data_IF_590136684973
#
_entry.id   IF_590136684973
#
_cell.length_a   1.000
_cell.length_b   1.000
_cell.length_c   1.000
_cell.angle_alpha   90.00
_cell.angle_beta   90.00
_cell.angle_gamma   90.00
#
_symmetry.space_group_name_H-M   'P 1'
#
loop_
_entity.id
_entity.type
_entity.pdbx_description
1 polymer ?
#
# COMPACT_ATOMS: atom_id res chain seq x y z
N UNK A 1 -22.62 -12.45 -14.30
CA UNK A 1 -20.88 -12.49 -14.30
C UNK A 1 -20.07 -12.08 -13.46
N UNK A 2 -19.27 -12.85 -13.32
CA UNK A 2 -18.81 -11.80 -11.24
C UNK A 2 -17.59 -11.36 -12.05
N UNK A 3 -17.24 -10.24 -12.34
CA UNK A 3 -16.09 -9.22 -13.19
C UNK A 3 -15.60 -8.93 -11.51
N UNK A 4 -15.50 -9.86 -10.72
CA UNK A 4 -14.23 -9.45 -9.88
C UNK A 4 -13.12 -9.83 -10.05
N UNK A 5 -12.25 -10.29 -11.14
CA UNK A 5 -11.09 -11.16 -11.06
C UNK A 5 -10.73 -10.21 -12.19
N UNK A 6 -11.02 -9.61 -12.99
CA UNK A 6 -11.18 -8.64 -13.93
C UNK A 6 -10.94 -7.41 -13.61
N UNK A 7 -11.75 -6.78 -12.40
CA UNK A 7 -11.87 -5.60 -11.46
C UNK A 7 -10.61 -5.64 -10.63
N UNK A 8 -9.81 -6.52 -9.69
CA UNK A 8 -8.91 -7.06 -8.98
C UNK A 8 -7.56 -6.80 -9.92
N UNK A 9 -7.54 -7.68 -11.33
CA UNK A 9 -6.20 -7.60 -11.96
C UNK A 9 -6.02 -5.46 -12.15
N UNK A 10 -6.99 -4.99 -12.70
CA UNK A 10 -6.68 -3.70 -13.15
C UNK A 10 -6.72 -2.88 -11.32
N UNK A 11 -7.01 -2.79 -10.73
CA UNK A 11 -6.85 -2.51 -9.45
C UNK A 11 -5.33 -2.43 -9.20
N UNK A 12 -4.85 -3.79 -9.19
CA UNK A 12 -3.38 -4.04 -9.08
C UNK A 12 -2.78 -3.68 -10.02
N UNK A 13 -2.72 -3.46 -11.48
CA UNK A 13 -2.22 -2.62 -12.50
C UNK A 13 -2.15 -0.68 -12.14
N UNK A 14 -3.63 -0.41 -11.00
CA UNK A 14 -3.26 0.94 -11.37
C UNK A 14 -2.34 1.26 -9.83
N UNK A 15 -2.44 0.34 -8.95
CA UNK A 15 -1.69 0.41 -7.74
C UNK A 15 -0.04 0.29 -7.99
N UNK A 16 -0.04 -0.94 -8.74
CA UNK A 16 1.69 -1.39 -9.73
C UNK A 16 2.12 0.18 -10.24
N UNK A 17 1.47 0.78 -10.82
CA UNK A 17 1.77 2.15 -11.97
C UNK A 17 1.77 3.17 -10.75
N UNK A 18 1.31 3.35 -10.31
CA UNK A 18 1.48 4.40 -8.79
C UNK A 18 2.52 4.26 -8.01
N UNK A 19 2.99 3.26 -7.85
CA UNK A 19 3.69 3.10 -6.60
C UNK A 19 5.31 3.03 -8.17
N UNK A 20 4.96 2.42 -8.82
CA UNK A 20 6.11 2.34 -10.05
C UNK A 20 6.97 4.05 -9.93
N UNK A 21 5.43 4.98 -10.29
CA UNK A 21 6.00 6.29 -10.57
C UNK A 21 6.77 7.08 -9.19
N UNK A 22 5.61 7.02 -8.66
CA UNK A 22 5.93 7.44 -6.35
C UNK A 22 7.66 7.30 -6.47
N UNK A 23 8.28 6.11 -6.74
CA UNK A 23 9.42 5.25 -6.28
C UNK A 23 10.09 5.34 -7.23
N UNK A 24 9.38 5.95 -8.84
CA UNK A 24 10.57 6.16 -9.98
C UNK A 24 11.36 4.55 -10.31
N UNK A 25 10.40 3.54 -10.22
CA UNK A 25 11.08 2.23 -10.14
C UNK A 25 10.10 1.68 -11.44
N UNK A 26 10.71 0.58 -12.28
CA UNK A 26 10.25 -0.20 -13.01
C UNK A 26 9.14 -0.99 -12.89
N UNK A 27 8.46 -1.89 -13.83
CA UNK A 27 7.22 -2.59 -12.95
C UNK A 27 7.49 -3.94 -12.39
N UNK A 28 8.49 -4.42 -12.45
CA UNK A 28 8.96 -5.69 -11.51
C UNK A 28 9.05 -5.45 -10.10
N UNK A 29 9.87 -4.48 -10.01
CA UNK A 29 10.07 -3.87 -8.89
C UNK A 29 9.02 -3.27 -7.94
N UNK A 30 7.95 -2.36 -8.60
CA UNK A 30 6.57 -2.11 -8.59
C UNK A 30 5.72 -2.79 -8.13
N UNK A 31 5.69 -4.33 -8.92
CA UNK A 31 5.00 -5.41 -8.80
C UNK A 31 5.12 -5.85 -7.64
N UNK A 32 6.40 -6.66 -6.98
CA UNK A 32 6.81 -6.43 -5.68
C UNK A 32 6.21 -5.71 -4.64
N UNK A 33 6.48 -4.51 -4.50
CA UNK A 33 6.02 -3.33 -3.97
C UNK A 33 4.78 -3.60 -3.72
N UNK A 34 3.75 -3.43 -4.77
CA UNK A 34 2.53 -3.87 -4.70
C UNK A 34 1.92 -5.04 -3.88
N UNK A 35 2.44 -6.30 -4.29
CA UNK A 35 2.34 -8.05 -3.50
C UNK A 35 3.01 -7.48 -1.80
N UNK A 36 3.83 -7.16 -1.64
CA UNK A 36 4.02 -6.60 -0.29
C UNK A 36 3.53 -5.78 0.77
N UNK A 37 2.88 -4.65 0.10
CA UNK A 37 1.84 -3.98 0.32
C UNK A 37 0.51 -4.85 0.89
N UNK A 38 0.16 -5.58 -0.24
CA UNK A 38 -1.22 -5.80 -0.11
C UNK A 38 -1.50 -7.04 0.87
N UNK A 39 0.06 -7.52 1.02
CA UNK A 39 0.10 -8.89 2.23
C UNK A 39 0.31 -7.86 3.30
N UNK A 40 0.74 -7.21 3.61
CA UNK A 40 0.74 -6.16 5.15
C UNK A 40 -0.91 -5.49 5.52
N UNK A 41 -1.51 -4.77 4.37
CA UNK A 41 -2.81 -5.02 4.51
C UNK A 41 -3.85 -5.76 4.69
N UNK A 42 -3.54 -6.99 4.65
CA UNK A 42 -4.50 -8.33 4.60
C UNK A 42 -3.95 -8.69 6.07
N UNK A 43 -3.02 -8.65 6.30
CA UNK A 43 -2.72 -9.13 7.51
C UNK A 43 -2.88 -7.86 8.88
N UNK A 44 -2.87 -6.67 8.48
CA UNK A 44 -3.84 -5.56 9.19
C UNK A 44 -4.91 -6.09 9.68
N UNK A 45 -5.89 -6.19 8.21
CA UNK A 45 -7.26 -7.04 8.34
C UNK A 45 -7.23 -7.75 9.21
N UNK A 46 -6.59 -8.81 8.85
CA UNK A 46 -6.80 -10.08 10.19
C UNK A 46 -6.54 -9.78 11.38
N UNK A 47 -5.45 -8.61 11.92
CA UNK A 47 -5.53 -8.44 13.02
C UNK A 47 -6.64 -7.39 13.90
N UNK A 48 -7.50 -7.26 12.87
CA UNK A 48 -8.80 -6.61 13.79
C UNK A 48 -9.06 -5.13 12.69
N UNK A 49 -7.90 -4.87 11.62
CA UNK A 49 -8.09 -3.50 10.82
C UNK A 49 -9.10 -3.16 9.82
N UNK A 50 -8.95 -2.31 9.27
CA UNK A 50 -10.05 -2.11 8.24
C UNK A 50 -10.05 -3.03 7.17
N UNK A 51 -10.99 -3.20 6.68
CA UNK A 51 -11.35 -3.91 5.63
C UNK A 51 -10.53 -3.66 4.26
N UNK A 52 -9.70 -4.67 3.58
CA UNK A 52 -9.52 -4.49 2.13
C UNK A 52 -10.36 -4.69 1.27
N UNK A 53 -10.41 -4.23 0.23
CA UNK A 53 -11.63 -4.45 -1.02
C UNK A 53 -11.39 -3.91 -2.34
N UNK A 54 -11.82 -3.85 -3.50
CA UNK A 54 -11.86 -3.85 -4.74
C UNK A 54 -13.22 -2.78 -5.25
N UNK A 55 -13.25 -2.02 -5.26
CA UNK A 55 -14.55 -0.84 -5.60
C UNK A 55 -14.54 -0.40 -7.36
N UNK A 56 -14.77 -0.18 -8.20
CA UNK A 56 -14.37 0.26 -9.38
C UNK A 56 -13.25 -0.22 -10.14
N UNK A 57 -12.82 -1.12 -9.87
CA UNK A 57 -11.17 -1.49 -10.24
C UNK A 57 -9.97 -0.69 -9.74
N UNK A 58 -10.47 -0.16 -7.81
CA UNK A 58 -9.31 0.50 -7.30
C UNK A 58 -9.38 0.00 -6.27
N UNK A 59 -8.23 0.08 -5.30
CA UNK A 59 -8.50 -0.80 -4.14
C UNK A 59 -8.73 0.14 -2.78
N UNK A 60 -9.29 -0.58 -1.89
CA UNK A 60 -9.86 0.44 -0.54
C UNK A 60 -9.13 -0.57 0.53
N UNK A 61 -9.22 0.59 1.74
CA UNK A 61 -9.14 0.08 2.47
C UNK A 61 -10.39 0.75 3.71
N UNK A 62 -10.94 0.11 4.37
CA UNK A 62 -12.17 0.83 4.57
C UNK A 62 -12.96 1.67 3.45
N UNK A 63 -13.01 2.77 3.71
CA UNK A 63 -14.17 3.79 2.85
C UNK A 63 -12.17 4.44 2.19
N UNK A 64 -11.59 4.64 2.16
CA UNK A 64 -9.97 5.18 1.67
C UNK A 64 -9.49 4.31 0.61
N UNK A 65 -9.43 5.28 -0.10
CA UNK A 65 -9.03 4.37 -1.63
C UNK A 65 -7.22 4.62 -1.61
N UNK A 66 -6.71 3.52 -2.21
CA UNK A 66 -5.25 3.76 -1.47
C UNK A 66 -4.49 4.45 -2.52
N UNK A 67 -4.64 4.58 -3.85
CA UNK A 67 -3.99 5.06 -4.45
C UNK A 67 -3.21 6.70 -4.39
N UNK A 68 -4.12 7.63 -3.54
CA UNK A 68 -4.36 8.73 -2.78
C UNK A 68 -3.18 8.73 -2.12
N UNK A 69 -3.25 7.78 -1.18
CA UNK A 69 -2.37 7.37 0.40
C UNK A 69 -1.43 7.11 -0.37
N UNK A 70 -1.00 6.44 -1.84
CA UNK A 70 0.54 6.26 -1.78
C UNK A 70 1.22 7.19 -2.31
N UNK A 71 0.52 7.94 -3.27
CA UNK A 71 1.25 9.36 -3.73
C UNK A 71 1.65 10.21 -2.79
N UNK A 72 0.83 10.20 -1.81
CA UNK A 72 1.91 11.16 -0.26
C UNK A 72 3.14 10.48 -0.09
N UNK A 73 3.56 9.15 -0.08
CA UNK A 73 4.55 8.84 -0.29
C UNK A 73 5.80 9.20 -0.47
N UNK A 74 5.45 9.94 -1.50
CA UNK A 74 6.50 10.26 -2.74
C UNK A 74 8.18 10.59 -1.60
N UNK A 75 7.88 11.32 -0.63
CA UNK A 75 8.64 12.02 0.04
C UNK A 75 9.56 10.50 0.28
N UNK A 76 9.15 9.85 0.58
CA UNK A 76 9.90 8.43 1.19
C UNK A 76 11.01 8.03 -0.03
N UNK A 77 11.03 8.76 -1.15
CA UNK A 77 11.77 8.24 -2.19
C UNK A 77 13.15 7.95 -2.55
N UNK A 78 13.85 8.65 -1.91
CA UNK A 78 15.61 8.55 -1.31
C UNK A 78 15.93 7.75 -0.32
N UNK A 79 14.97 7.58 0.91
CA UNK A 79 15.55 6.67 1.49
C UNK A 79 14.72 5.11 0.90
N UNK A 80 14.03 4.96 0.78
CA UNK A 80 13.84 3.71 -0.37
C UNK A 80 14.72 3.50 -1.14
N UNK A 81 15.34 4.04 -2.22
CA UNK A 81 16.24 4.23 -2.99
C UNK A 81 17.59 3.23 -2.16
N UNK A 82 18.12 4.20 -1.58
CA UNK A 82 19.39 3.98 -0.56
C UNK A 82 19.47 2.64 0.29
N UNK A 83 17.67 2.27 0.55
CA UNK A 83 17.38 0.88 1.30
C UNK A 83 17.76 0.04 0.77
N UNK A 84 17.14 0.23 -0.40
CA UNK A 84 16.42 -0.93 -1.22
C UNK A 84 17.96 -1.33 -2.21
N UNK A 85 19.12 -0.79 -1.94
CA UNK A 85 20.10 -1.67 -2.89
C UNK A 85 21.12 -2.73 -1.87
N UNK A 86 20.55 -2.25 -0.39
CA UNK A 86 21.46 -2.95 0.51
C UNK A 86 20.35 -4.07 1.12
N UNK A 87 19.07 -3.68 1.75
CA UNK A 87 18.13 -4.47 1.93
C UNK A 87 16.68 -4.57 1.53
N UNK A 88 16.33 -4.78 0.83
CA UNK A 88 15.07 -4.50 -0.03
C UNK A 88 13.83 -5.13 1.16
N UNK A 89 14.06 -5.95 2.02
CA UNK A 89 13.05 -5.87 2.97
C UNK A 89 12.92 -4.94 3.71
N UNK A 90 13.67 -4.24 4.18
CA UNK A 90 13.42 -3.21 5.07
C UNK A 90 13.05 -2.12 3.88
N UNK A 91 13.58 -1.72 2.97
CA UNK A 91 13.01 -0.72 2.15
C UNK A 91 11.10 -0.98 2.14
N UNK A 92 11.28 -2.56 1.61
CA UNK A 92 9.37 -2.64 1.60
C UNK A 92 8.64 -1.86 2.99
N UNK A 93 9.47 -2.55 4.19
CA UNK A 93 8.98 -2.13 4.86
C UNK A 93 8.50 -0.72 5.81
N UNK A 94 9.65 0.03 4.84
CA UNK A 94 9.61 1.62 5.45
C UNK A 94 8.64 1.75 5.14
N UNK A 95 7.91 1.30 3.15
CA UNK A 95 6.72 1.98 2.90
C UNK A 95 5.72 1.29 3.27
N UNK A 96 5.89 -0.15 3.69
CA UNK A 96 4.54 -0.64 4.52
C UNK A 96 4.23 -0.20 5.75
N UNK A 97 5.23 0.50 6.78
CA UNK A 97 4.93 1.37 7.95
C UNK A 97 4.45 2.41 7.55
N UNK A 98 4.84 3.05 6.80
CA UNK A 98 4.29 4.63 6.32
C UNK A 98 3.27 4.43 5.85
N UNK A 99 2.45 3.59 4.94
CA UNK A 99 0.86 3.54 4.52
C UNK A 99 0.36 2.84 5.63
N UNK A 100 0.46 2.14 6.38
CA UNK A 100 -0.55 1.70 7.44
C UNK A 100 -0.40 2.90 8.37
N UNK A 101 0.55 3.81 8.81
CA UNK A 101 0.09 4.62 9.70
C UNK A 101 -0.61 5.94 9.17
N UNK A 102 -0.80 6.08 7.69
CA UNK A 102 -1.39 7.14 7.22
C UNK A 102 -3.10 6.27 7.01
N UNK A 103 -3.76 4.82 6.52
CA UNK A 103 -4.35 3.96 6.89
C UNK A 103 -5.19 3.64 7.70
N UNK A 104 -4.62 4.46 9.14
CA UNK A 104 -5.05 3.93 10.45
C UNK A 104 -4.99 4.67 11.30
N UNK A 105 -6.52 5.88 11.39
CA UNK A 105 -6.39 6.61 12.06
C UNK A 105 -5.20 6.43 13.42
N UNK A 106 -5.20 7.06 13.86
CA UNK A 106 -4.57 7.17 15.45
C UNK A 106 -5.25 6.52 16.64
N UNK A 107 -5.44 5.52 16.48
CA UNK A 107 -6.60 4.71 17.20
C UNK A 107 -6.23 5.29 18.75
N UNK A 108 -6.83 6.28 19.32
CA UNK A 108 -6.36 6.12 20.79
C UNK A 108 -5.12 6.19 21.25
N UNK A 109 -4.73 7.82 20.87
CA UNK A 109 -3.78 8.19 22.02
C UNK A 109 -4.59 9.06 22.82
N UNK A 110 -5.87 8.52 23.55
CA UNK A 110 -6.92 9.14 24.23
C UNK A 110 -7.46 7.89 25.06
N UNK A 111 -6.67 7.68 25.59
CA UNK A 111 -6.47 6.91 27.48
C UNK A 111 -6.53 8.24 28.02
N UNK A 112 -6.78 8.78 28.44
CA UNK A 112 -7.12 9.53 29.85
C UNK A 112 -7.47 8.70 30.51
N UNK A 113 -7.26 8.77 31.80
CA UNK A 113 -7.36 8.59 33.11
C UNK A 113 -6.26 7.78 33.87
#
# INVERSE_FOLDING_TARGET
MNDLPLRAARAREELTEALGDVFGVGCDRAGLLTLSLLTALVQHQQAGGQGVHVRESRYFVGLTPLVPEVRELASLRPEYEQLYAQEPAQAHLLVQRALLARLVPHATRGGKA
#
